data_IF_000886512521
#
_entry.id   IF_000886512521
#
_cell.length_a   1.000
_cell.length_b   1.000
_cell.length_c   1.000
_cell.angle_alpha   90.00
_cell.angle_beta   90.00
_cell.angle_gamma   90.00
#
_symmetry.space_group_name_H-M   'P 1'
#
loop_
_entity.id
_entity.type
_entity.pdbx_description
1 polymer ?
#
# COMPACT_ATOMS: atom_id res chain seq x y z
N UNK A 1 27.23 12.64 -4.29
CA UNK A 1 26.56 11.58 -4.39
C UNK A 1 26.98 10.82 -3.31
N UNK A 2 26.03 9.78 -2.34
CA UNK A 2 26.23 8.92 -1.74
C UNK A 2 26.52 7.23 -2.31
N UNK A 3 27.88 7.05 -2.22
CA UNK A 3 27.95 5.81 -2.75
C UNK A 3 27.49 4.38 -2.26
N UNK A 4 26.59 4.25 -1.41
CA UNK A 4 26.59 3.05 -0.76
C UNK A 4 25.00 3.26 0.00
N UNK A 5 24.13 2.40 0.00
CA UNK A 5 22.73 2.53 0.13
C UNK A 5 22.82 2.29 1.86
N UNK A 6 22.21 3.24 2.69
CA UNK A 6 21.99 3.35 3.78
C UNK A 6 21.28 1.43 4.45
N UNK A 7 22.52 1.12 5.46
CA UNK A 7 21.97 0.10 6.23
C UNK A 7 19.92 -0.25 6.52
N UNK A 8 20.03 -1.14 6.11
CA UNK A 8 18.58 -1.21 6.72
C UNK A 8 18.10 -1.64 7.90
N UNK A 9 17.62 -0.78 8.99
CA UNK A 9 17.72 -1.18 10.27
C UNK A 9 16.89 -2.33 10.57
N UNK A 10 16.55 -3.61 11.28
CA UNK A 10 15.42 -3.95 11.38
C UNK A 10 14.05 -4.05 12.31
N UNK A 11 13.10 -3.98 11.91
CA UNK A 11 11.79 -3.96 12.30
C UNK A 11 11.29 -4.97 13.65
N UNK A 12 11.09 -4.73 14.44
CA UNK A 12 10.61 -5.80 15.36
C UNK A 12 9.12 -5.92 15.09
N UNK A 13 8.24 -6.73 15.04
CA UNK A 13 6.98 -6.85 14.84
C UNK A 13 6.39 -6.97 16.20
N UNK A 14 4.98 -6.46 15.56
CA UNK A 14 3.95 -6.10 16.57
C UNK A 14 3.05 -7.12 17.41
N UNK A 15 2.92 -6.53 18.49
CA UNK A 15 2.89 -7.03 19.59
C UNK A 15 1.33 -7.82 19.66
N UNK A 16 0.84 -7.43 19.11
CA UNK A 16 -0.69 -8.19 18.88
C UNK A 16 -0.51 -9.27 18.02
N UNK A 17 0.15 -8.84 16.93
CA UNK A 17 -0.75 -9.75 15.85
C UNK A 17 1.22 -10.45 15.33
N UNK A 18 2.10 -10.24 16.28
CA UNK A 18 3.12 -10.32 15.82
C UNK A 18 4.34 -10.76 14.48
N UNK A 19 3.65 -9.40 13.55
CA UNK A 19 3.89 -8.83 12.17
C UNK A 19 4.45 -8.12 11.94
N UNK A 20 5.61 -7.75 10.97
CA UNK A 20 6.31 -7.22 10.53
C UNK A 20 5.56 -6.33 9.86
N UNK A 21 5.24 -7.02 9.19
CA UNK A 21 3.69 -5.92 8.20
C UNK A 21 3.15 -4.78 8.93
N UNK A 22 2.61 -5.28 9.88
CA UNK A 22 1.85 -4.67 10.99
C UNK A 22 2.44 -3.02 11.68
N UNK A 23 3.57 -3.35 11.74
CA UNK A 23 4.66 -2.84 12.01
C UNK A 23 4.92 -1.75 11.29
N UNK A 24 5.19 -1.77 9.66
CA UNK A 24 5.20 -0.80 8.39
C UNK A 24 4.28 -0.59 8.29
N UNK A 25 3.00 -1.12 8.61
CA UNK A 25 1.89 -0.49 8.35
C UNK A 25 1.51 0.75 9.33
N UNK A 26 2.20 0.17 10.08
CA UNK A 26 1.08 1.78 11.68
C UNK A 26 2.42 2.78 11.16
N UNK A 27 4.10 2.77 10.99
CA UNK A 27 4.96 3.72 10.59
C UNK A 27 4.32 4.40 9.36
N UNK A 28 4.10 4.03 8.45
CA UNK A 28 3.06 4.64 7.53
C UNK A 28 1.90 5.75 7.99
N UNK A 29 1.32 5.09 8.57
CA UNK A 29 0.06 5.68 8.98
C UNK A 29 -0.05 7.09 9.74
N UNK A 30 1.74 6.68 10.47
CA UNK A 30 1.46 7.33 11.86
C UNK A 30 1.76 8.89 11.08
N UNK A 31 1.39 9.83 11.91
CA UNK A 31 1.74 11.33 11.74
C UNK A 31 2.54 11.66 12.95
N UNK A 32 3.65 12.83 12.99
CA UNK A 32 4.63 13.57 13.66
C UNK A 32 5.29 12.81 14.90
N UNK A 33 5.49 11.96 14.68
CA UNK A 33 5.95 10.71 15.56
C UNK A 33 4.59 10.07 16.44
N UNK A 34 3.74 10.07 16.38
CA UNK A 34 2.76 9.99 17.27
C UNK A 34 2.65 8.49 17.00
N UNK A 35 3.28 7.40 17.56
CA UNK A 35 3.47 6.07 17.15
C UNK A 35 2.03 5.00 17.78
N UNK A 36 1.73 5.47 18.95
CA UNK A 36 0.87 4.62 20.08
C UNK A 36 -0.66 4.96 19.37
N UNK A 37 -0.81 6.47 19.19
CA UNK A 37 -2.20 6.64 18.29
C UNK A 37 -2.41 5.74 17.02
N UNK A 38 -1.03 5.89 16.27
CA UNK A 38 -0.98 4.97 14.77
C UNK A 38 -1.55 3.56 15.19
N UNK A 39 -1.25 2.68 16.12
CA UNK A 39 -1.25 1.59 16.72
C UNK A 39 -2.93 1.59 17.17
N UNK A 40 -3.42 2.34 17.71
CA UNK A 40 -4.91 2.25 18.43
C UNK A 40 -5.43 2.50 17.34
N UNK A 41 -5.12 3.72 16.56
CA UNK A 41 -6.16 4.13 14.80
C UNK A 41 -6.14 2.59 14.20
N UNK A 42 -5.21 1.61 14.20
CA UNK A 42 -4.81 0.52 13.21
C UNK A 42 -6.01 -0.77 13.84
N UNK A 43 -5.62 -0.70 15.38
CA UNK A 43 -6.18 -2.29 16.04
C UNK A 43 -7.44 -1.84 15.87
N UNK A 44 -8.30 -0.54 16.17
CA UNK A 44 -9.63 -0.03 16.12
C UNK A 44 -10.35 -0.44 14.96
N UNK A 45 -9.72 -0.37 14.05
CA UNK A 45 -9.71 -0.18 12.35
C UNK A 45 -10.04 -1.83 12.21
N UNK A 46 -9.43 -2.51 12.39
CA UNK A 46 -9.44 -3.70 12.70
C UNK A 46 -10.48 -4.99 13.48
N UNK A 47 -10.81 -3.97 14.20
CA UNK A 47 -12.02 -4.94 15.21
C UNK A 47 -13.03 -4.18 14.55
N UNK A 48 -13.20 -2.80 13.90
CA UNK A 48 -14.05 -2.54 12.91
C UNK A 48 -14.53 -3.54 12.03
N UNK A 49 -13.53 -4.14 11.37
CA UNK A 49 -12.86 -4.97 9.95
C UNK A 49 -13.94 -6.26 10.66
N UNK A 50 -13.82 -6.68 11.29
CA UNK A 50 -14.34 -8.07 12.16
C UNK A 50 -15.85 -8.11 12.33
N UNK A 51 -16.12 -6.76 12.85
CA UNK A 51 -17.57 -6.41 13.34
C UNK A 51 -18.79 -6.52 11.95
N UNK A 52 -17.52 -5.84 10.81
CA UNK A 52 -18.59 -5.67 9.55
C UNK A 52 -18.96 -6.98 8.98
N UNK A 53 -18.00 -7.64 9.11
CA UNK A 53 -17.81 -8.79 7.73
C UNK A 53 -17.83 -10.56 8.19
N UNK A 54 -18.23 -10.38 10.07
CA UNK A 54 -17.68 -11.52 10.87
C UNK A 54 -16.67 -12.24 10.46
N UNK A 55 -15.68 -11.99 10.09
CA UNK A 55 -14.89 -12.84 10.00
C UNK A 55 -13.52 -11.84 10.75
N UNK A 56 -11.94 -12.73 10.86
CA UNK A 56 -11.06 -12.21 11.14
C UNK A 56 -10.41 -10.96 10.18
N UNK A 57 -10.82 -9.70 11.29
CA UNK A 57 -10.24 -8.83 10.25
C UNK A 57 -8.71 -8.56 10.17
N UNK A 58 -7.81 -9.05 10.80
CA UNK A 58 -6.55 -9.66 10.48
C UNK A 58 -6.50 -9.79 9.29
N UNK A 59 -6.97 -11.03 8.82
CA UNK A 59 -7.00 -11.77 7.48
C UNK A 59 -7.91 -10.88 6.37
N UNK A 60 -8.40 -10.43 6.32
CA UNK A 60 -9.13 -9.57 5.74
C UNK A 60 -7.98 -8.42 5.24
N UNK A 61 -7.47 -7.85 6.26
CA UNK A 61 -6.14 -6.39 5.96
C UNK A 61 -5.35 -7.48 5.45
N UNK A 62 -5.00 -8.72 5.49
CA UNK A 62 -3.73 -9.41 4.74
C UNK A 62 -4.03 -9.48 3.14
N UNK A 63 -5.34 -10.02 3.18
CA UNK A 63 -6.07 -10.30 1.91
C UNK A 63 -6.54 -9.09 1.00
N UNK A 64 -6.28 -7.50 1.73
CA UNK A 64 -6.76 -6.75 1.19
C UNK A 64 -5.44 -6.06 0.81
N UNK A 65 -4.17 -6.03 1.85
CA UNK A 65 -3.20 -5.43 1.30
C UNK A 65 -2.62 -6.50 -0.32
N UNK A 66 -2.65 -7.91 -0.38
CA UNK A 66 -2.55 -8.82 -1.26
C UNK A 66 -3.09 -8.00 -2.95
N UNK A 67 -4.61 -7.90 -2.59
CA UNK A 67 -5.11 -7.53 -4.02
C UNK A 67 -4.88 -6.14 -4.00
N UNK A 68 -4.26 -5.12 -3.43
CA UNK A 68 -4.48 -3.77 -3.97
C UNK A 68 -2.90 -3.78 -4.67
N UNK A 69 -1.45 -5.11 -4.37
CA UNK A 69 -0.36 -5.03 -4.32
C UNK A 69 0.18 -5.26 -5.76
N UNK A 70 0.66 -3.96 -6.55
CA UNK A 70 0.74 -4.01 -7.74
C UNK A 70 2.31 -4.72 -8.29
N UNK A 71 2.18 -5.51 -9.40
CA UNK A 71 2.63 -6.58 -10.26
C UNK A 71 3.69 -5.29 -11.12
N UNK A 72 3.40 -4.83 -11.45
CA UNK A 72 4.20 -3.40 -12.77
C UNK A 72 3.92 -1.77 -11.88
N UNK A 73 4.98 -1.34 -12.53
CA UNK A 73 4.36 0.11 -12.21
C UNK A 73 5.39 0.86 -13.56
N UNK A 74 5.24 1.91 -13.50
CA UNK A 74 5.53 3.19 -15.00
C UNK A 74 6.49 3.62 -14.49
N UNK A 75 7.72 3.86 -14.97
CA UNK A 75 8.59 4.78 -14.87
C UNK A 75 9.09 5.48 -15.92
N UNK A 76 9.03 7.41 -15.53
CA UNK A 76 9.27 8.13 -16.53
C UNK A 76 10.94 8.17 -16.83
N UNK A 77 11.25 7.98 -17.86
CA UNK A 77 12.36 7.72 -18.38
C UNK A 77 13.22 9.08 -19.75
N UNK A 78 14.21 9.67 -19.61
CA UNK A 78 14.14 10.95 -20.77
C UNK A 78 15.35 10.05 -21.74
N UNK A 79 14.80 10.38 -22.76
CA UNK A 79 15.40 9.54 -24.16
C UNK A 79 16.23 10.83 -25.15
N UNK A 80 16.59 11.07 -25.68
CA UNK A 80 16.59 11.82 -27.22
C UNK A 80 15.36 13.20 -26.59
N UNK A 81 15.66 13.20 -25.41
CA UNK A 81 14.82 15.12 -25.30
C UNK A 81 13.84 14.51 -24.94
N UNK A 82 12.73 13.33 -25.02
CA UNK A 82 11.57 12.43 -25.11
C UNK A 82 10.86 12.09 -23.40
N UNK A 83 10.34 12.01 -22.91
CA UNK A 83 10.09 11.59 -22.02
C UNK A 83 9.08 10.60 -22.03
N UNK A 84 9.90 9.05 -22.15
CA UNK A 84 9.03 7.76 -22.42
C UNK A 84 8.88 7.30 -20.67
N UNK A 85 7.23 6.57 -20.74
CA UNK A 85 6.59 5.74 -19.42
C UNK A 85 6.65 4.36 -20.00
N UNK A 86 8.13 3.59 -19.10
CA UNK A 86 8.58 2.50 -19.67
C UNK A 86 8.34 1.51 -18.40
N UNK A 87 7.24 0.67 -18.23
CA UNK A 87 7.25 -0.36 -17.22
C UNK A 87 8.01 -1.43 -17.21
N UNK A 88 7.99 -1.52 -15.86
CA UNK A 88 8.83 -2.17 -14.98
C UNK A 88 8.46 -2.81 -14.02
N UNK A 89 8.68 -4.59 -13.68
CA UNK A 89 8.62 -4.61 -12.67
C UNK A 89 8.91 -4.56 -11.11
N UNK A 90 8.00 -4.11 -10.30
CA UNK A 90 7.88 -3.37 -9.59
C UNK A 90 8.51 -4.62 -7.93
N UNK A 91 10.00 -4.30 -7.35
CA UNK A 91 10.69 -5.17 -6.10
C UNK A 91 9.75 -5.45 -4.95
N UNK A 92 10.33 -6.65 -4.28
CA UNK A 92 9.29 -6.96 -3.42
C UNK A 92 8.95 -5.92 -2.27
N UNK A 93 9.90 -5.19 -1.52
CA UNK A 93 9.80 -4.35 -0.86
C UNK A 93 8.84 -3.16 -1.48
N UNK A 94 9.20 -2.63 -2.54
CA UNK A 94 8.41 -1.80 -2.88
C UNK A 94 6.75 -2.34 -3.08
N UNK A 95 6.56 -3.35 -3.92
CA UNK A 95 5.14 -3.72 -4.08
C UNK A 95 4.47 -3.55 -2.44
N UNK A 96 5.25 -4.01 -1.49
CA UNK A 96 4.76 -4.16 0.04
C UNK A 96 4.14 -2.41 0.40
N UNK A 97 5.04 -1.34 0.13
CA UNK A 97 5.26 -0.61 0.37
C UNK A 97 4.26 0.55 -0.39
N UNK A 98 3.73 0.31 -1.87
CA UNK A 98 3.11 0.44 -2.73
C UNK A 98 1.60 0.71 -2.37
N UNK A 99 1.18 -1.02 -1.92
CA UNK A 99 0.24 -1.07 -1.40
C UNK A 99 -0.53 -0.84 -0.22
N UNK A 100 0.48 -0.47 1.09
CA UNK A 100 0.09 0.18 2.46
C UNK A 100 0.07 1.47 2.12
N UNK A 101 0.75 1.98 1.24
CA UNK A 101 0.57 3.94 1.03
C UNK A 101 -0.71 4.21 0.44
N UNK A 102 -1.02 3.07 -0.46
CA UNK A 102 -2.40 3.49 -1.38
C UNK A 102 -3.92 3.19 -0.78
N UNK A 103 -3.47 2.52 0.59
CA UNK A 103 -4.67 1.84 1.50
C UNK A 103 -4.94 3.26 2.46
N UNK A 104 -3.65 3.49 2.54
CA UNK A 104 -3.44 4.91 3.77
C UNK A 104 -3.99 6.52 3.06
N UNK A 105 -3.86 6.20 1.86
CA UNK A 105 -4.27 7.57 0.80
C UNK A 105 -5.41 7.58 0.57
N UNK A 106 -5.82 6.49 0.17
CA UNK A 106 -7.26 6.02 -0.16
C UNK A 106 -8.35 6.41 1.33
N UNK A 107 -8.15 5.70 2.56
CA UNK A 107 -8.70 6.38 3.71
C UNK A 107 -8.36 7.37 4.26
N UNK A 108 -7.24 7.92 3.70
CA UNK A 108 -7.90 9.52 4.26
C UNK A 108 -8.68 10.45 3.31
N UNK A 109 -8.25 10.17 2.07
CA UNK A 109 -9.31 10.77 1.22
C UNK A 109 -10.93 10.47 1.28
N UNK A 110 -11.06 9.21 1.74
CA UNK A 110 -12.52 8.76 1.86
C UNK A 110 -13.31 10.19 3.45
N UNK A 111 -14.50 10.19 2.93
CA UNK A 111 -15.59 10.74 3.67
C UNK A 111 -15.72 9.37 5.00
N UNK A 112 -15.91 10.01 6.28
CA UNK A 112 -16.18 9.27 7.66
C UNK A 112 -16.00 9.70 8.89
N UNK A 113 -16.76 9.64 10.04
CA UNK A 113 -16.54 10.56 11.06
C UNK A 113 -14.94 9.81 12.09
N UNK A 114 -14.58 8.73 11.70
CA UNK A 114 -13.17 9.12 12.42
C UNK A 114 -12.36 8.22 11.02
N UNK A 115 -10.68 7.88 11.62
CA UNK A 115 -9.62 7.52 10.84
C UNK A 115 -9.69 6.12 10.64
N UNK A 116 -10.05 5.52 11.95
CA UNK A 116 -10.54 4.24 11.87
C UNK A 116 -11.64 3.26 11.20
N UNK A 117 -12.77 4.35 11.10
CA UNK A 117 -14.04 4.36 10.15
C UNK A 117 -13.35 3.52 8.66
N UNK A 118 -12.93 5.05 8.05
CA UNK A 118 -12.25 5.37 7.15
C UNK A 118 -11.64 4.12 6.41
N UNK A 119 -10.22 3.77 7.56
CA UNK A 119 -9.51 2.47 7.24
C UNK A 119 -10.28 1.02 7.20
N UNK A 120 -11.25 1.10 8.01
CA UNK A 120 -11.85 -0.22 7.93
C UNK A 120 -12.84 -0.08 6.86
N UNK A 121 -13.39 1.14 6.25
CA UNK A 121 -14.38 0.55 4.88
C UNK A 121 -13.43 0.48 3.50
N UNK A 122 -12.25 0.85 4.01
CA UNK A 122 -11.29 1.00 2.51
C UNK A 122 -10.64 -0.39 2.82
N UNK A 123 -10.56 -0.98 3.23
CA UNK A 123 -9.99 -2.63 3.86
C UNK A 123 -10.80 -3.37 3.42
N UNK A 124 -12.14 -3.61 3.89
CA UNK A 124 -13.36 -4.02 3.20
C UNK A 124 -13.76 -4.18 2.18
N UNK A 125 -13.62 -3.00 1.08
CA UNK A 125 -13.61 -2.79 -0.04
C UNK A 125 -12.72 -3.21 -1.06
N UNK A 126 -11.30 -3.03 -0.44
CA UNK A 126 -9.99 -3.72 -1.12
C UNK A 126 -10.31 -5.15 -0.93
N UNK A 127 -10.49 -5.43 0.12
CA UNK A 127 -10.63 -7.25 0.53
C UNK A 127 -12.12 -8.41 -0.55
N UNK A 128 -12.57 -7.19 -1.01
CA UNK A 128 -13.58 -7.60 -2.66
C UNK A 128 -12.98 -7.20 -3.77
N UNK A 129 -11.94 -6.28 -3.48
CA UNK A 129 -11.25 -6.57 -5.11
C UNK A 129 -12.14 -4.86 -5.70
N UNK A 130 -13.10 -3.91 -4.65
CA UNK A 130 -13.48 -3.01 -4.84
C UNK A 130 -12.37 -1.78 -4.61
N UNK A 131 -12.90 -0.34 -4.87
CA UNK A 131 -12.57 0.67 -4.13
C UNK A 131 -11.21 1.46 -4.61
N UNK A 132 -11.08 2.62 -4.27
CA UNK A 132 -10.12 3.38 -5.18
C UNK A 132 -8.63 2.88 -4.92
N UNK A 133 -8.18 1.55 -3.87
CA UNK A 133 -6.89 1.69 -3.27
C UNK A 133 -6.75 0.36 -5.08
N UNK A 134 -7.85 -0.58 -4.90
CA UNK A 134 -8.04 -1.65 -5.69
C UNK A 134 -7.59 -1.23 -7.20
N UNK A 135 -8.70 -0.17 -8.30
CA UNK A 135 -8.85 0.61 -8.69
C UNK A 135 -7.38 1.73 -9.32
N UNK A 136 -6.90 1.62 -8.20
CA UNK A 136 -5.21 2.67 -8.46
C UNK A 136 -4.45 1.51 -9.19
N UNK A 137 -4.37 0.37 -8.33
CA UNK A 137 -3.81 -0.90 -8.61
C UNK A 137 -4.10 -1.53 -10.40
N UNK A 138 -5.04 -1.28 -10.66
CA UNK A 138 -5.59 -1.48 -12.35
C UNK A 138 -5.40 -0.83 -12.82
N UNK A 139 -5.36 0.93 -12.73
CA UNK A 139 -4.80 1.88 -13.46
C UNK A 139 -3.54 1.88 -13.49
N UNK A 140 -2.33 1.18 -12.90
CA UNK A 140 -0.98 1.33 -13.02
C UNK A 140 -0.70 0.09 -13.90
N UNK A 141 -1.59 -1.07 -13.53
CA UNK A 141 -1.65 -2.39 -14.48
C UNK A 141 -2.16 -1.85 -16.15
N UNK A 142 -2.98 -1.38 -16.24
CA UNK A 142 -3.46 -0.69 -17.69
C UNK A 142 -2.40 0.07 -18.45
N UNK A 143 -1.69 1.39 -18.07
CA UNK A 143 -1.14 2.25 -18.11
C UNK A 143 0.15 1.13 -18.46
N UNK A 144 0.74 0.67 -17.53
CA UNK A 144 1.92 -0.29 -17.71
C UNK A 144 1.76 -1.13 -19.34
N UNK A 145 0.54 -1.74 -19.74
CA UNK A 145 0.24 -2.05 -20.56
C UNK A 145 0.12 -1.79 -21.62
N UNK A 146 -0.37 -0.37 -21.80
CA UNK A 146 -0.50 0.61 -22.92
C UNK A 146 0.86 1.37 -23.24
N UNK A 147 1.57 1.07 -22.27
CA UNK A 147 3.38 1.52 -22.94
C UNK A 147 4.22 0.15 -22.88
N UNK A 148 3.70 -1.29 -22.94
CA UNK A 148 4.61 -1.89 -23.14
C UNK A 148 5.70 -1.94 -24.45
N UNK A 149 5.49 -1.36 -25.39
CA UNK A 149 6.15 -1.12 -27.01
C UNK A 149 7.49 -0.74 -26.36
N UNK A 150 7.54 0.50 -24.74
CA UNK A 150 8.43 0.75 -24.55
C UNK A 150 9.64 -0.08 -23.40
N UNK A 151 8.94 -1.21 -23.33
CA UNK A 151 9.90 -1.89 -22.32
C UNK A 151 11.13 -2.27 -22.47
N UNK A 152 11.67 -2.15 -24.11
CA UNK A 152 12.71 -2.51 -24.52
C UNK A 152 13.93 -1.65 -24.31
N UNK A 153 13.62 -0.05 -23.89
CA UNK A 153 14.38 1.20 -23.09
C UNK A 153 14.31 0.88 -21.92
N UNK A 154 14.00 -0.21 -20.65
CA UNK A 154 14.31 -0.62 -19.66
C UNK A 154 15.78 -1.50 -19.34
N UNK A 155 16.83 -1.06 -18.50
CA UNK A 155 18.04 -1.08 -18.29
C UNK A 155 18.04 -1.11 -16.81
#
# INVERSE_FOLDING_TARGET
>A
MRKSQAKKLPLAPDAKYNDILVTRFVNNLMWQGKKNTAYGLFYDAIDRVSKQTNDNGYEIWRRALKYVTPAVEVRSRRIGGATFQIPAEVRADRKISLSIKWLIRFSRERNGKSMADKLAGVIVAASKGEGGAFKKKEDTHKMAEANKAFAHFRI
#
